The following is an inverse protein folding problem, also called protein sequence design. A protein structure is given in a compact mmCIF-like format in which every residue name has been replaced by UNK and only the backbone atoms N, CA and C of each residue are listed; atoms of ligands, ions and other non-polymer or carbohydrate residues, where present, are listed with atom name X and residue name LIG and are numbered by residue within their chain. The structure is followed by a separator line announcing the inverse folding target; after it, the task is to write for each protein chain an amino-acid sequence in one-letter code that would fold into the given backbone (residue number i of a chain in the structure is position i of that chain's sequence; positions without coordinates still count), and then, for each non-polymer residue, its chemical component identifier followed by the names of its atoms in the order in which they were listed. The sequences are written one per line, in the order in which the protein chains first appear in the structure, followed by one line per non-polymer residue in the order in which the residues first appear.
data_IF_745496336013
#
_entry.id   IF_745496336013
#
_cell.length_a   1.000
_cell.length_b   1.000
_cell.length_c   1.000
_cell.angle_alpha   90.00
_cell.angle_beta   90.00
_cell.angle_gamma   90.00
#
_symmetry.space_group_name_H-M   'P 1'
#
loop_
_entity.id
_entity.type
_entity.pdbx_description
1 polymer ?
#
# COMPACT_ATOMS: atom_id res chain seq x y z
N UNK A 1 8.47 -9.87 13.08
CA UNK A 1 7.27 -8.92 13.06
C UNK A 1 5.95 -10.14 12.52
N UNK A 2 4.96 -9.95 13.21
CA UNK A 2 3.87 -10.97 13.00
C UNK A 2 2.89 -10.11 11.49
N UNK A 3 2.56 -11.00 10.70
CA UNK A 3 2.06 -10.57 9.45
C UNK A 3 0.67 -9.83 9.57
N UNK A 4 0.01 -10.06 10.65
CA UNK A 4 -1.21 -8.80 10.73
C UNK A 4 -0.94 -7.87 11.66
N UNK A 5 0.20 -7.93 12.18
CA UNK A 5 1.16 -6.62 12.64
C UNK A 5 1.49 -5.22 11.31
N UNK A 6 2.25 -6.38 10.71
CA UNK A 6 2.74 -6.27 9.40
C UNK A 6 1.44 -5.10 8.34
N UNK A 7 0.12 -5.62 8.80
CA UNK A 7 -0.50 -5.55 7.74
C UNK A 7 -1.09 -4.34 8.07
N UNK A 8 -1.45 -3.97 9.76
CA UNK A 8 -1.84 -2.51 10.03
C UNK A 8 -0.98 -1.29 10.12
N UNK A 9 0.53 -2.09 9.98
CA UNK A 9 1.21 -1.00 9.64
C UNK A 9 1.36 -0.58 8.56
N UNK A 10 1.21 -1.41 7.41
CA UNK A 10 1.18 -0.80 6.26
C UNK A 10 -0.11 0.39 5.42
N UNK A 11 -1.18 -0.31 6.30
CA UNK A 11 -2.84 0.59 5.86
C UNK A 11 -2.65 1.89 6.70
N UNK A 12 -1.73 1.65 7.78
CA UNK A 12 -1.78 3.25 8.59
C UNK A 12 -0.60 4.19 7.84
N UNK A 13 0.62 3.56 7.19
CA UNK A 13 1.27 4.25 6.75
C UNK A 13 0.63 5.06 5.18
N UNK A 14 -0.03 3.58 4.47
CA UNK A 14 -0.47 4.45 3.45
C UNK A 14 -1.61 5.42 4.05
N UNK A 15 -2.33 5.52 4.67
CA UNK A 15 -3.34 6.19 5.28
C UNK A 15 -2.47 8.19 5.57
N UNK A 16 -1.45 7.38 6.42
CA UNK A 16 -0.50 8.80 6.48
C UNK A 16 -0.05 9.50 5.62
N UNK A 17 0.46 8.84 4.52
CA UNK A 17 1.27 8.97 3.17
C UNK A 17 -0.13 9.38 2.35
N UNK A 18 -1.13 9.26 1.96
CA UNK A 18 -2.36 9.48 1.18
C UNK A 18 -2.74 10.72 1.94
N UNK A 19 -3.07 11.46 3.19
CA UNK A 19 -3.57 12.59 3.73
C UNK A 19 -2.84 13.84 3.82
N UNK A 20 -1.10 13.51 2.91
CA UNK A 20 -0.58 15.06 2.91
C UNK A 20 -0.35 15.15 4.31
N UNK A 21 0.07 14.34 5.24
CA UNK A 21 0.12 14.91 6.93
C UNK A 21 0.77 13.80 7.70
N UNK A 22 1.63 13.21 6.48
CA UNK A 22 1.98 12.16 7.37
C UNK A 22 3.14 12.62 8.51
N UNK A 23 3.94 13.71 8.13
CA UNK A 23 4.58 14.50 8.56
C UNK A 23 6.53 14.18 8.68
N UNK A 24 7.35 14.66 9.39
CA UNK A 24 8.68 13.95 9.25
C UNK A 24 8.64 12.13 9.67
N UNK A 25 9.76 11.81 9.88
CA UNK A 25 10.34 10.48 10.14
C UNK A 25 9.83 10.21 11.38
N UNK A 26 10.70 10.96 12.23
CA UNK A 26 10.62 11.16 13.78
C UNK A 26 8.80 11.06 14.35
N UNK A 27 8.48 11.94 13.50
CA UNK A 27 6.55 12.63 13.38
C UNK A 27 6.03 11.14 13.35
N UNK A 28 6.39 10.18 12.45
CA UNK A 28 5.74 9.26 11.88
C UNK A 28 6.33 7.96 12.88
N UNK A 29 7.17 7.93 12.98
CA UNK A 29 7.87 7.02 14.48
C UNK A 29 7.37 6.72 15.60
N UNK A 30 6.79 8.35 16.08
CA UNK A 30 5.99 8.34 17.40
C UNK A 30 4.68 7.59 17.13
N UNK A 31 3.93 8.52 15.85
CA UNK A 31 2.34 7.67 15.42
C UNK A 31 2.60 6.40 15.61
N UNK A 32 3.17 5.83 14.94
CA UNK A 32 3.68 4.74 15.04
C UNK A 32 4.15 3.64 16.34
N UNK A 33 4.30 3.79 17.01
CA UNK A 33 4.95 3.38 18.42
C UNK A 33 6.54 2.90 18.11
N UNK A 34 7.27 3.31 16.95
CA UNK A 34 8.50 2.61 16.64
C UNK A 34 9.67 3.64 16.60
N UNK A 35 10.78 2.94 16.43
CA UNK A 35 12.13 3.81 16.25
C UNK A 35 12.12 4.62 15.05
N UNK A 36 12.48 5.66 15.04
CA UNK A 36 12.88 6.90 13.75
C UNK A 36 13.84 5.60 12.81
N UNK A 37 15.05 5.18 13.32
CA UNK A 37 15.40 3.89 12.48
C UNK A 37 14.34 3.12 11.41
N UNK A 38 13.67 2.43 12.46
CA UNK A 38 12.88 1.79 11.57
C UNK A 38 11.75 2.34 10.79
N UNK A 39 11.58 3.58 11.16
CA UNK A 39 10.78 4.02 10.01
C UNK A 39 11.46 4.56 8.96
N UNK A 40 12.88 5.01 9.16
CA UNK A 40 13.94 4.79 7.35
C UNK A 40 13.89 3.43 7.28
N UNK A 41 14.19 2.55 8.06
CA UNK A 41 14.01 0.88 6.95
C UNK A 41 12.66 1.05 6.04
N UNK A 42 11.59 1.32 6.68
CA UNK A 42 10.25 1.05 6.08
C UNK A 42 10.52 1.82 4.64
N UNK A 43 11.05 3.02 4.62
CA UNK A 43 10.83 3.66 3.51
C UNK A 43 11.98 3.52 2.47
N UNK A 44 13.05 2.76 3.00
CA UNK A 44 14.34 2.01 2.12
C UNK A 44 13.26 0.94 1.26
N UNK A 45 12.95 0.31 2.40
CA UNK A 45 12.15 -1.12 1.65
C UNK A 45 10.84 -0.99 1.31
N UNK A 46 10.17 0.10 1.00
CA UNK A 46 9.08 0.83 0.03
C UNK A 46 9.95 1.78 -1.07
N UNK A 47 11.30 2.23 -1.30
CA UNK A 47 11.85 2.50 -2.31
C UNK A 47 12.38 1.68 -2.86
N UNK A 48 12.79 0.27 -2.42
CA UNK A 48 13.14 -0.92 -2.98
C UNK A 48 12.50 -1.11 -4.44
N UNK A 49 10.96 -1.80 -3.53
CA UNK A 49 9.44 -1.63 -4.27
C UNK A 49 9.25 -0.56 -5.46
N UNK A 50 9.90 0.07 -5.63
CA UNK A 50 9.57 1.43 -6.36
C UNK A 50 8.12 1.99 -6.38
N UNK A 51 7.76 1.74 -4.62
CA UNK A 51 6.80 2.91 -4.41
C UNK A 51 7.52 4.37 -4.53
N UNK A 52 6.56 5.06 -4.66
CA UNK A 52 6.28 6.76 -5.19
C UNK A 52 6.26 7.06 -4.19
N UNK A 53 7.85 7.34 -3.81
CA UNK A 53 7.89 8.41 -2.09
C UNK A 53 8.13 9.54 -2.68
N UNK A 54 7.68 10.70 -1.86
CA UNK A 54 8.84 11.98 -2.00
C UNK A 54 8.63 12.67 -0.86
N UNK A 55 9.40 13.57 -0.10
CA UNK A 55 9.69 14.23 0.71
C UNK A 55 9.33 15.99 0.51
N UNK A 56 8.18 16.37 1.28
CA UNK A 56 7.74 17.88 0.35
C UNK A 56 8.78 18.57 1.88
N UNK A 57 9.80 19.50 1.41
CA UNK A 57 10.54 20.24 2.33
C UNK A 57 9.56 21.83 2.79
N UNK A 58 8.65 22.05 1.87
CA UNK A 58 7.64 23.30 2.41
C UNK A 58 6.88 22.53 3.27
N UNK A 59 6.09 21.47 3.02
CA UNK A 59 5.17 21.33 3.95
C UNK A 59 5.71 19.85 5.29
N UNK A 60 6.98 20.13 5.03
CA UNK A 60 7.86 18.84 6.13
C UNK A 60 6.89 18.04 6.40
N UNK A 61 6.30 17.31 5.13
CA UNK A 61 5.88 15.79 5.35
C UNK A 61 6.18 14.84 3.97
N UNK A 62 5.70 13.65 4.17
CA UNK A 62 6.09 12.92 3.40
C UNK A 62 4.75 12.49 2.70
N UNK A 63 4.47 12.30 1.62
CA UNK A 63 3.89 11.92 0.49
C UNK A 63 4.15 10.86 -0.29
N UNK A 64 2.83 10.86 -1.32
CA UNK A 64 2.95 9.44 -2.96
C UNK A 64 3.41 11.09 -4.05
N UNK A 65 4.28 10.94 -4.41
CA UNK A 65 4.68 11.89 -6.06
C UNK A 65 3.76 11.38 -7.07
N UNK A 66 2.95 10.24 -6.47
CA UNK A 66 2.25 10.03 -7.98
C UNK A 66 0.75 9.32 -7.27
N UNK A 67 -0.19 9.57 -7.57
CA UNK A 67 -1.49 8.90 -6.65
C UNK A 67 -1.43 7.42 -6.80
N UNK A 68 -1.75 6.37 -5.51
CA UNK A 68 -1.61 5.34 -5.45
C UNK A 68 -2.14 4.86 -4.00
N UNK A 69 -2.14 3.51 -3.66
CA UNK A 69 -2.35 2.96 -2.49
C UNK A 69 -1.09 2.00 -2.30
N UNK A 70 -0.81 1.69 -0.78
CA UNK A 70 -0.26 0.46 -0.30
C UNK A 70 -1.31 -0.25 -0.04
N UNK A 71 -1.27 -1.33 -0.25
CA UNK A 71 -2.58 -2.61 -0.41
C UNK A 71 -1.66 -3.96 0.32
N UNK A 72 -1.65 -4.63 1.22
CA UNK A 72 -1.14 -5.63 1.65
C UNK A 72 -2.31 -6.76 1.45
N UNK A 73 -2.79 -7.31 0.48
CA UNK A 73 -3.82 -8.37 -0.36
C UNK A 73 -3.29 -9.05 -0.86
N UNK A 74 -4.22 -10.32 -0.84
CA UNK A 74 -4.46 -11.63 -1.96
C UNK A 74 -5.26 -11.11 -2.56
N UNK A 75 -4.39 -11.88 -4.28
CA UNK A 75 -5.35 -11.58 -5.57
C UNK A 75 -4.96 -12.70 -6.09
N UNK A 76 -6.58 -12.99 -6.49
CA UNK A 76 -7.20 -14.25 -7.09
C UNK A 76 -6.92 -14.27 -8.74
N UNK A 77 -6.05 -14.95 -9.38
CA UNK A 77 -5.89 -15.07 -10.94
C UNK A 77 -7.07 -15.32 -11.15
N UNK A 78 -7.96 -14.64 -12.13
CA UNK A 78 -9.47 -15.31 -12.90
C UNK A 78 -8.87 -16.52 -13.77
N UNK A 79 -9.26 -17.19 -12.78
CA UNK A 79 -9.51 -18.81 -13.67
C UNK A 79 -10.67 -18.94 -14.42
N UNK A 80 -10.22 -18.36 -16.04
CA UNK A 80 -11.70 -18.79 -17.01
C UNK A 80 -12.19 -19.63 -17.05
N UNK A 81 -13.40 -19.65 -16.35
CA UNK A 81 -14.48 -20.94 -16.29
C UNK A 81 -15.05 -20.61 -17.87
N UNK A 82 -14.55 -20.50 -18.93
CA UNK A 82 -15.37 -20.77 -19.88
C UNK A 82 -16.47 -21.98 -19.99
N UNK A 83 -17.92 -21.55 -19.17
CA UNK A 83 -18.90 -22.62 -19.51
C UNK A 83 -19.65 -22.52 -20.64
N UNK A 84 -19.46 -23.44 -21.69
CA UNK A 84 -19.78 -23.94 -22.95
C UNK A 84 -21.41 -23.97 -22.50
N UNK A 85 -22.20 -23.45 -22.19
CA UNK A 85 -23.47 -23.79 -22.58
C UNK A 85 -23.70 -22.98 -23.78
N UNK A 86 -23.98 -23.81 -24.98
CA UNK A 86 -24.77 -23.64 -25.81
C UNK A 86 -26.11 -24.25 -25.82
N UNK A 87 -27.42 -23.57 -25.59
CA UNK A 87 -28.69 -23.89 -25.84
C UNK A 87 -28.53 -24.80 -27.21
N UNK A 88 -28.75 -25.78 -27.29
CA UNK A 88 -29.25 -26.68 -28.75
C UNK A 88 -30.50 -26.47 -29.04
N UNK A 89 -31.06 -25.50 -29.72
CA UNK A 89 -32.34 -25.10 -31.03
C UNK A 89 -32.58 -26.36 -31.44
N UNK A 90 -33.86 -27.25 -31.59
CA UNK A 90 -33.85 -28.10 -32.28
C UNK A 90 -34.40 -27.63 -33.83
N UNK A 91 -34.41 -27.68 -34.92
CA UNK A 91 -34.73 -27.38 -36.52
C UNK A 91 -36.07 -27.37 -36.47
N UNK A 92 -37.04 -26.35 -36.67
CA UNK A 92 -38.67 -26.76 -37.15
C UNK A 92 -39.16 -27.69 -37.99
#
# INVERSE_FOLDING_TARGET
MNIIESKRLIEYLDFLLRSGNAGTAPEIADKLGVSERTVRNYFEQLESIKVPLEYNPTLRTWKFSRPGRLVLCFIEDESKTQNTDTPNLPPP
#
